data_IF_067450792064
#
_entry.id   IF_067450792064
#
_cell.length_a   1.000
_cell.length_b   1.000
_cell.length_c   1.000
_cell.angle_alpha   90.00
_cell.angle_beta   90.00
_cell.angle_gamma   90.00
#
_symmetry.space_group_name_H-M   'P 1'
#
loop_
_entity.id
_entity.type
_entity.pdbx_description
1 polymer ?
#
# COMPACT_ATOMS: atom_id res chain seq x y z
N UNK A 1 -36.11 39.50 -4.76
CA UNK A 1 -35.11 38.36 -3.45
C UNK A 1 -34.72 37.35 -4.51
N UNK A 2 -33.53 37.37 -3.90
CA UNK A 2 -32.83 36.46 -4.91
C UNK A 2 -32.54 35.05 -5.32
N UNK A 3 -32.66 34.21 -6.12
CA UNK A 3 -32.00 32.55 -6.30
C UNK A 3 -30.95 32.39 -5.86
N UNK A 4 -30.77 31.59 -4.93
CA UNK A 4 -29.13 31.40 -4.48
C UNK A 4 -28.71 30.14 -5.49
N UNK A 5 -27.09 30.81 -5.53
CA UNK A 5 -26.32 30.75 -5.85
C UNK A 5 -25.91 29.09 -5.78
N UNK A 6 -25.87 28.16 -6.40
CA UNK A 6 -25.08 26.15 -6.26
C UNK A 6 -23.93 26.96 -5.83
N UNK A 7 -24.02 26.15 -4.59
CA UNK A 7 -21.91 26.46 -4.06
C UNK A 7 -21.13 25.59 -4.95
N UNK A 8 -20.44 25.82 -5.41
CA UNK A 8 -18.55 25.48 -6.07
C UNK A 8 -18.40 23.92 -5.35
N UNK A 9 -18.06 22.84 -6.04
CA UNK A 9 -17.07 22.17 -5.90
C UNK A 9 -15.77 22.48 -5.72
N UNK A 10 -15.32 22.42 -4.06
CA UNK A 10 -13.73 22.62 -3.90
C UNK A 10 -13.53 21.43 -3.83
N UNK A 11 -12.28 20.79 -3.29
CA UNK A 11 -11.90 19.38 -2.65
C UNK A 11 -11.64 18.27 -3.28
N UNK A 12 -11.47 18.39 -4.03
CA UNK A 12 -9.80 17.34 -4.93
C UNK A 12 -8.76 17.98 -5.17
N UNK A 13 -7.49 17.40 -5.05
CA UNK A 13 -6.28 17.69 -4.77
C UNK A 13 -5.64 17.29 -6.52
N UNK A 14 -5.40 18.30 -7.14
CA UNK A 14 -4.65 18.57 -8.31
C UNK A 14 -3.47 17.64 -8.55
N UNK A 15 -3.40 17.16 -9.30
CA UNK A 15 -1.90 16.14 -9.79
C UNK A 15 -1.75 17.06 -11.32
N UNK A 16 -1.30 18.78 -10.71
CA UNK A 16 -0.85 19.38 -11.10
C UNK A 16 0.24 19.07 -12.37
N UNK A 17 0.37 18.58 -13.29
CA UNK A 17 1.04 18.66 -15.06
C UNK A 17 1.18 20.03 -15.70
N UNK A 18 2.33 21.09 -15.63
CA UNK A 18 2.15 22.34 -16.37
C UNK A 18 0.80 22.94 -16.29
N UNK A 19 0.59 23.20 -15.19
CA UNK A 19 -0.47 24.23 -15.27
C UNK A 19 -2.18 23.62 -16.56
N UNK A 20 -2.08 22.57 -16.67
CA UNK A 20 -3.08 22.22 -17.85
C UNK A 20 -3.86 21.03 -17.68
N UNK A 21 -4.93 21.49 -16.88
CA UNK A 21 -6.14 20.09 -16.53
C UNK A 21 -6.65 19.52 -17.87
N UNK A 22 -6.21 17.96 -17.60
CA UNK A 22 -6.02 17.45 -19.23
C UNK A 22 -5.95 15.97 -18.93
N UNK A 23 -6.93 14.71 -19.57
CA UNK A 23 -6.31 13.38 -19.55
C UNK A 23 -5.17 12.92 -19.61
N UNK A 24 -4.16 12.40 -18.65
CA UNK A 24 -2.73 12.36 -19.26
C UNK A 24 -3.34 11.09 -20.62
N UNK A 25 -2.75 10.97 -21.39
CA UNK A 25 -2.53 10.35 -22.47
C UNK A 25 -2.19 8.51 -21.33
N UNK A 26 -2.93 7.48 -22.05
CA UNK A 26 -2.18 6.09 -21.50
C UNK A 26 -0.64 5.90 -20.78
N UNK A 27 0.00 6.53 -22.06
CA UNK A 27 1.41 6.42 -21.67
C UNK A 27 2.63 7.91 -21.36
N UNK A 28 1.90 9.08 -20.98
CA UNK A 28 2.00 10.42 -20.59
C UNK A 28 2.79 10.17 -19.71
N UNK A 29 4.30 10.17 -20.01
CA UNK A 29 5.44 10.54 -19.18
C UNK A 29 6.19 11.82 -18.62
N UNK A 30 7.12 12.15 -17.54
CA UNK A 30 7.46 13.38 -17.00
C UNK A 30 8.66 12.96 -16.80
N UNK A 31 9.32 13.31 -17.29
CA UNK A 31 11.12 13.09 -16.86
C UNK A 31 12.07 13.94 -16.11
N UNK A 32 12.50 13.87 -15.17
CA UNK A 32 13.46 14.99 -14.50
C UNK A 32 14.56 14.39 -13.58
N UNK A 33 15.86 14.53 -13.88
CA UNK A 33 16.93 14.72 -13.14
C UNK A 33 17.27 13.16 -13.17
N UNK A 34 16.58 12.62 -14.26
CA UNK A 34 16.90 11.01 -14.48
C UNK A 34 15.71 10.50 -13.36
N UNK A 35 14.34 10.70 -12.98
CA UNK A 35 13.72 10.43 -12.77
C UNK A 35 12.50 10.57 -13.74
N UNK A 36 11.46 9.82 -13.54
CA UNK A 36 10.39 9.59 -14.25
C UNK A 36 9.03 8.86 -13.15
N UNK A 37 8.24 10.00 -13.83
CA UNK A 37 6.58 9.55 -13.51
C UNK A 37 5.92 8.76 -14.93
N UNK A 38 5.79 8.17 -15.17
CA UNK A 38 4.71 7.38 -15.88
C UNK A 38 3.37 6.75 -15.78
N UNK A 39 2.46 7.30 -16.40
CA UNK A 39 1.27 6.67 -16.39
C UNK A 39 1.59 5.36 -17.39
N UNK A 40 0.90 4.05 -16.68
CA UNK A 40 1.58 2.78 -17.45
C UNK A 40 -0.03 2.27 -17.63
N UNK A 41 -0.70 2.44 -18.47
CA UNK A 41 -2.05 2.36 -19.05
C UNK A 41 -3.08 2.89 -18.01
N UNK A 42 -4.32 2.55 -18.55
CA UNK A 42 -5.27 3.36 -17.48
C UNK A 42 -5.22 3.54 -16.18
N UNK A 43 -4.67 2.37 -15.15
CA UNK A 43 -4.57 1.99 -14.08
C UNK A 43 -3.82 2.05 -12.69
N UNK A 44 -2.58 2.59 -13.59
CA UNK A 44 -1.09 2.26 -12.74
C UNK A 44 -0.31 3.91 -12.70
N UNK A 45 0.40 4.13 -12.13
CA UNK A 45 1.11 5.57 -12.66
C UNK A 45 2.35 4.48 -11.48
N UNK A 46 3.66 4.63 -12.37
CA UNK A 46 4.73 4.69 -11.73
C UNK A 46 5.85 5.19 -12.13
N UNK A 47 6.51 5.54 -10.21
CA UNK A 47 7.52 6.71 -10.32
C UNK A 47 8.66 5.69 -10.28
N UNK A 48 9.70 6.52 -10.28
CA UNK A 48 10.80 5.50 -10.93
C UNK A 48 11.91 6.21 -10.99
N UNK A 49 13.45 6.00 -10.24
CA UNK A 49 14.85 6.90 -10.53
C UNK A 49 15.75 6.20 -11.87
N UNK A 50 16.54 6.57 -12.30
CA UNK A 50 17.60 6.55 -13.30
C UNK A 50 17.54 5.22 -13.71
N UNK A 51 17.86 3.94 -12.13
CA UNK A 51 17.69 2.44 -11.94
C UNK A 51 16.39 1.90 -12.60
N UNK A 52 15.37 2.46 -12.72
CA UNK A 52 14.28 2.21 -12.34
C UNK A 52 13.45 1.35 -11.33
N UNK A 53 14.38 1.24 -10.56
CA UNK A 53 13.71 1.24 -9.13
C UNK A 53 12.78 2.49 -8.50
N UNK A 54 12.05 2.08 -7.68
CA UNK A 54 10.74 3.32 -7.41
C UNK A 54 9.40 2.45 -6.82
N UNK A 55 8.25 3.36 -7.40
CA UNK A 55 7.17 2.47 -6.88
C UNK A 55 6.06 2.85 -7.97
N UNK A 56 5.49 1.55 -7.85
CA UNK A 56 4.17 1.41 -8.81
C UNK A 56 2.97 1.84 -7.79
N UNK A 57 1.59 2.31 -8.14
CA UNK A 57 0.84 2.88 -7.36
C UNK A 57 -0.74 2.60 -8.70
N UNK A 58 -1.44 1.64 -7.88
CA UNK A 58 -2.73 0.93 -8.75
C UNK A 58 -4.19 1.87 -7.97
N UNK A 59 -4.71 2.28 -8.72
CA UNK A 59 -6.26 3.15 -8.15
C UNK A 59 -7.26 2.14 -8.61
N UNK A 60 -7.46 1.80 -7.29
CA UNK A 60 -8.34 0.28 -6.97
C UNK A 60 -9.40 1.20 -6.13
N UNK A 61 -9.76 2.03 -6.20
CA UNK A 61 -11.18 3.00 -5.15
C UNK A 61 -12.19 2.10 -4.97
N UNK A 62 -12.02 2.29 -2.91
CA UNK A 62 -11.80 3.17 -2.64
C UNK A 62 -9.56 2.97 -1.98
N UNK A 63 -9.29 2.28 -2.31
CA UNK A 63 -8.62 1.40 -2.15
C UNK A 63 -7.32 1.61 -2.45
N UNK A 64 -5.98 1.68 -1.94
CA UNK A 64 -4.45 1.88 -2.67
C UNK A 64 -4.18 1.01 -2.71
N UNK A 65 -3.12 0.61 -4.14
CA UNK A 65 -2.12 -0.67 -3.63
C UNK A 65 -0.90 -0.04 -4.07
N UNK A 66 -0.16 -0.47 -3.44
CA UNK A 66 1.43 -0.49 -4.32
C UNK A 66 2.37 -1.07 -4.12
N UNK A 67 3.20 -1.17 -4.86
CA UNK A 67 4.13 -1.93 -5.01
C UNK A 67 5.94 -1.33 -4.58
N UNK A 68 6.61 -1.36 -4.11
CA UNK A 68 8.34 -1.18 -4.43
C UNK A 68 8.61 -2.12 -5.43
N UNK A 69 9.56 -1.32 -6.39
CA UNK A 69 10.67 -1.92 -7.00
C UNK A 69 11.80 -1.56 -6.98
N UNK A 70 13.07 -2.39 -6.78
CA UNK A 70 14.05 -2.53 -6.47
C UNK A 70 15.05 -3.30 -7.07
N UNK A 71 16.20 -2.95 -7.58
CA UNK A 71 17.51 -3.18 -8.55
C UNK A 71 17.68 -4.78 -7.41
N UNK A 72 18.74 -5.36 -7.96
CA UNK A 72 18.83 -6.65 -7.29
C UNK A 72 20.09 -6.09 -6.24
N UNK A 73 21.00 -4.87 -7.24
CA UNK A 73 21.89 -3.99 -6.00
C UNK A 73 21.58 -3.94 -5.26
N UNK A 74 20.17 -3.59 -4.54
CA UNK A 74 19.56 -3.71 -3.08
C UNK A 74 19.17 -4.74 -2.35
N UNK A 75 19.35 -5.88 -2.70
CA UNK A 75 19.30 -7.28 -2.29
C UNK A 75 20.22 -7.07 -0.95
N UNK A 76 19.24 -7.43 0.42
CA UNK A 76 20.26 -7.42 1.50
C UNK A 76 21.01 -5.69 1.80
N UNK A 77 20.38 -4.66 1.00
CA UNK A 77 20.68 -3.68 1.50
C UNK A 77 19.85 -2.53 1.77
N UNK A 78 18.73 -3.35 1.84
CA UNK A 78 17.80 -2.34 2.78
C UNK A 78 17.17 -2.86 3.63
N UNK A 79 16.32 -1.75 4.79
CA UNK A 79 15.55 -2.41 5.86
C UNK A 79 14.29 -1.97 5.99
N UNK A 80 13.25 -2.06 6.52
CA UNK A 80 12.00 -1.77 7.02
C UNK A 80 11.00 -2.46 7.29
N UNK A 81 9.85 -2.39 7.05
CA UNK A 81 8.56 -2.48 7.00
C UNK A 81 8.51 -4.30 6.07
N UNK A 82 8.87 -3.96 5.13
CA UNK A 82 8.70 -4.50 4.04
C UNK A 82 10.17 -5.93 3.83
N UNK A 83 10.81 -5.89 4.77
CA UNK A 83 11.93 -6.51 4.90
C UNK A 83 13.45 -6.44 4.29
N UNK A 84 14.75 -6.70 4.11
CA UNK A 84 15.56 -6.73 3.87
C UNK A 84 16.06 -6.94 2.46
N UNK A 85 15.12 -7.62 2.14
CA UNK A 85 15.53 -8.36 0.46
C UNK A 85 16.03 -9.10 0.19
N UNK A 86 16.56 -9.86 0.86
CA UNK A 86 17.94 -10.91 0.71
C UNK A 86 17.26 -12.39 0.03
N UNK A 87 15.55 -12.20 0.30
CA UNK A 87 15.26 -13.66 -0.40
C UNK A 87 14.97 -14.37 0.68
N UNK A 88 15.08 -14.24 1.48
CA UNK A 88 14.94 -15.33 2.98
C UNK A 88 13.56 -14.61 3.76
N UNK A 89 12.40 -14.62 3.68
CA UNK A 89 11.34 -14.35 5.02
C UNK A 89 11.41 -14.62 6.13
N UNK A 90 12.13 -15.57 6.51
CA UNK A 90 12.37 -15.78 7.79
C UNK A 90 13.61 -14.76 8.70
N UNK A 91 14.05 -13.92 7.95
CA UNK A 91 15.01 -13.17 8.97
C UNK A 91 14.53 -11.87 8.40
N UNK A 92 12.93 -11.49 7.94
CA UNK A 92 12.66 -10.13 7.80
C UNK A 92 12.24 -9.07 8.29
N UNK A 93 11.84 -9.80 9.40
CA UNK A 93 11.20 -9.28 11.13
C UNK A 93 12.31 -8.56 11.55
N UNK A 94 12.73 -7.38 10.98
CA UNK A 94 14.44 -6.44 12.13
C UNK A 94 13.84 -5.25 12.55
N UNK A 95 14.28 -4.74 13.53
CA UNK A 95 14.21 -3.53 14.13
C UNK A 95 15.04 -2.49 13.50
N UNK A 96 13.96 -1.24 13.76
CA UNK A 96 15.00 -0.37 13.27
C UNK A 96 17.01 -0.46 13.41
N UNK A 97 16.98 -0.53 14.59
CA UNK A 97 18.16 -1.09 14.85
C UNK A 97 19.41 -2.39 14.59
N UNK A 98 18.24 -3.32 13.90
CA UNK A 98 18.85 -4.37 13.29
C UNK A 98 18.39 -5.74 14.03
N UNK A 99 17.87 -5.67 15.56
CA UNK A 99 17.21 -6.64 16.24
C UNK A 99 16.03 -7.35 15.39
N UNK A 100 16.53 -8.62 16.12
CA UNK A 100 15.19 -9.37 15.44
C UNK A 100 14.31 -9.78 15.83
N UNK A 101 12.82 -9.55 15.67
CA UNK A 101 11.69 -9.88 16.23
C UNK A 101 11.01 -10.95 15.95
N UNK A 102 10.31 -11.73 16.87
CA UNK A 102 9.29 -13.12 16.69
C UNK A 102 8.47 -12.74 15.79
N UNK A 103 7.93 -13.55 14.81
CA UNK A 103 6.74 -13.35 13.92
C UNK A 103 5.51 -13.80 15.06
N UNK A 104 5.25 -13.14 16.02
CA UNK A 104 4.26 -13.67 16.51
C UNK A 104 3.21 -11.89 16.84
N UNK A 105 1.71 -11.86 16.68
CA UNK A 105 0.60 -11.20 17.04
C UNK A 105 1.00 -9.57 17.62
N UNK A 106 1.78 -9.93 18.89
CA UNK A 106 1.72 -8.59 19.77
C UNK A 106 3.52 -7.79 19.13
N UNK A 107 4.03 -9.16 18.89
CA UNK A 107 5.49 -8.95 18.56
C UNK A 107 5.52 -7.40 17.27
N UNK A 108 5.13 -8.10 16.29
CA UNK A 108 4.71 -7.76 15.11
C UNK A 108 4.14 -6.44 15.38
N UNK A 109 2.64 -6.06 16.15
CA UNK A 109 1.99 -4.69 15.85
C UNK A 109 2.24 -3.83 17.20
N UNK A 110 3.55 -4.55 17.92
CA UNK A 110 3.86 -3.59 18.85
C UNK A 110 5.21 -3.27 18.89
N UNK A 111 6.07 -3.95 19.23
CA UNK A 111 7.85 -4.10 19.25
C UNK A 111 8.19 -3.51 17.75
N UNK A 112 8.06 -4.21 16.85
CA UNK A 112 8.45 -4.15 15.09
C UNK A 112 7.47 -2.88 14.72
N UNK A 113 6.27 -2.84 14.80
CA UNK A 113 5.66 -1.27 14.54
C UNK A 113 5.80 -0.13 14.77
N UNK A 114 6.37 -0.03 16.13
CA UNK A 114 6.97 1.05 16.71
C UNK A 114 8.36 1.38 16.36
N UNK A 115 9.32 0.46 16.45
CA UNK A 115 10.38 0.88 15.84
C UNK A 115 10.72 1.49 14.64
N UNK A 116 9.58 1.45 13.65
CA UNK A 116 9.09 1.35 12.19
C UNK A 116 8.52 3.01 11.80
N UNK A 117 7.82 3.20 13.06
CA UNK A 117 6.81 4.36 12.89
C UNK A 117 7.69 5.45 12.88
N UNK A 118 7.67 6.33 12.24
CA UNK A 118 7.99 8.17 11.87
C UNK A 118 7.95 8.96 12.91
N UNK A 119 8.90 9.81 13.07
CA UNK A 119 9.01 10.92 14.53
C UNK A 119 8.18 12.01 13.38
N UNK A 120 8.45 12.72 14.30
CA UNK A 120 7.93 14.52 13.93
C UNK A 120 8.93 14.95 12.85
N UNK A 121 9.90 14.73 13.92
CA UNK A 121 11.39 15.09 12.82
C UNK A 121 11.81 14.13 11.46
N UNK A 122 11.02 12.96 11.48
CA UNK A 122 11.16 12.47 10.44
C UNK A 122 10.03 12.11 9.50
N UNK A 123 9.05 12.77 9.56
CA UNK A 123 7.65 13.02 8.79
C UNK A 123 7.86 13.84 7.82
N UNK A 124 7.15 13.46 6.46
CA UNK A 124 7.47 14.50 5.73
C UNK A 124 5.75 15.03 5.25
N UNK A 125 5.10 14.64 5.96
CA UNK A 125 3.65 15.25 5.87
C UNK A 125 3.18 16.51 6.81
N UNK A 126 2.71 17.25 6.08
CA UNK A 126 2.09 18.54 6.70
C UNK A 126 1.04 18.06 7.23
N UNK A 127 0.76 18.88 8.52
CA UNK A 127 -0.16 18.70 9.47
C UNK A 127 -0.84 20.37 9.29
N UNK A 128 -2.07 20.05 10.02
CA UNK A 128 -3.17 21.24 10.49
C UNK A 128 -2.55 21.78 11.76
N UNK A 129 -2.45 23.19 11.94
CA UNK A 129 -2.36 23.60 13.15
C UNK A 129 -2.03 23.14 14.56
N UNK A 130 -1.34 23.15 15.11
CA UNK A 130 -1.38 21.90 16.86
C UNK A 130 -1.20 20.69 16.30
N UNK A 131 -0.95 19.83 14.95
CA UNK A 131 -1.18 18.70 14.97
C UNK A 131 0.10 17.84 14.56
N UNK A 132 0.65 17.21 14.73
CA UNK A 132 1.51 16.54 14.47
C UNK A 132 1.61 15.03 13.94
N UNK A 133 2.47 14.18 13.71
CA UNK A 133 2.27 12.41 13.47
C UNK A 133 1.54 11.95 14.69
N UNK A 134 1.65 12.11 15.87
CA UNK A 134 1.21 11.50 17.70
C UNK A 134 0.03 11.82 17.26
N UNK A 135 -1.23 12.90 16.65
CA UNK A 135 -1.90 12.83 16.35
C UNK A 135 -3.03 12.13 16.35
N UNK A 136 -2.39 11.28 14.93
CA UNK A 136 -3.59 10.58 14.50
C UNK A 136 -2.22 8.64 14.49
N UNK A 137 -1.88 8.37 15.37
CA UNK A 137 -1.10 7.35 16.02
C UNK A 137 -1.91 6.77 17.19
N UNK A 138 -2.63 5.77 17.03
CA UNK A 138 -3.25 4.71 17.92
C UNK A 138 -1.93 3.63 17.99
N UNK A 139 -1.54 3.87 19.28
CA UNK A 139 -0.41 2.85 20.00
C UNK A 139 -1.20 1.88 20.40
N UNK A 140 -2.13 1.69 20.20
CA UNK A 140 -3.23 0.31 21.04
C UNK A 140 -3.54 -0.45 20.06
N UNK A 141 -3.82 0.25 19.06
CA UNK A 141 -4.21 -0.69 17.66
C UNK A 141 -2.89 -1.39 17.13
N UNK A 142 -3.22 -2.80 16.66
CA UNK A 142 -4.45 -3.50 17.01
C UNK A 142 -5.14 -4.01 18.59
N UNK A 143 -5.68 -4.31 19.15
CA UNK A 143 -5.32 -4.63 20.55
C UNK A 143 -5.40 -5.67 20.42
N UNK A 144 -5.83 -6.73 19.53
CA UNK A 144 -5.84 -8.07 19.54
C UNK A 144 -6.23 -8.94 18.22
N UNK A 145 -5.91 -10.31 18.23
CA UNK A 145 -6.10 -10.71 16.66
C UNK A 145 -7.53 -10.56 16.54
N UNK A 146 -7.56 -9.87 15.31
CA UNK A 146 -9.07 -10.32 14.37
C UNK A 146 -9.54 -11.58 13.87
N UNK A 147 -10.51 -11.73 14.56
CA UNK A 147 -11.23 -13.18 14.43
C UNK A 147 -12.43 -13.09 13.11
N UNK A 148 -12.26 -13.75 12.42
CA UNK A 148 -13.46 -14.23 11.14
C UNK A 148 -14.26 -15.29 11.21
N UNK A 149 -15.16 -15.70 11.78
CA UNK A 149 -15.86 -16.14 11.40
C UNK A 149 -16.07 -17.49 10.05
N UNK A 150 -16.20 -18.61 11.02
CA UNK A 150 -16.06 -19.88 9.23
C UNK A 150 -16.83 -19.79 8.26
N UNK A 151 -18.64 -18.99 8.85
CA UNK A 151 -19.26 -18.34 8.11
C UNK A 151 -18.69 -17.79 7.17
N UNK A 152 -18.34 -16.17 7.32
CA UNK A 152 -17.50 -15.22 6.74
C UNK A 152 -16.31 -15.96 6.07
N UNK A 153 -15.63 -16.71 6.45
CA UNK A 153 -14.47 -17.07 5.42
C UNK A 153 -14.93 -17.81 4.49
N UNK A 154 -15.79 -18.73 4.63
CA UNK A 154 -16.53 -19.68 3.64
C UNK A 154 -17.42 -18.55 2.80
N UNK A 155 -17.67 -17.73 2.80
CA UNK A 155 -18.51 -16.79 2.07
C UNK A 155 -16.75 -15.53 1.26
N UNK A 156 -16.69 -15.67 2.12
CA UNK A 156 -15.17 -14.35 1.51
C UNK A 156 -14.78 -15.35 0.21
N UNK A 157 -14.81 -16.97 0.58
CA UNK A 157 -13.95 -17.67 -0.49
C UNK A 157 -14.55 -17.82 -1.69
N UNK A 158 -15.99 -17.89 -1.46
CA UNK A 158 -16.89 -17.85 -2.79
C UNK A 158 -16.70 -16.43 -3.46
N UNK A 159 -16.30 -15.43 -2.85
CA UNK A 159 -16.05 -13.87 -3.26
C UNK A 159 -14.75 -13.27 -4.40
N UNK A 160 -14.06 -14.28 -3.41
CA UNK A 160 -12.62 -14.27 -4.05
C UNK A 160 -12.20 -15.08 -5.37
N UNK A 161 -12.97 -16.33 -5.03
CA UNK A 161 -12.64 -17.21 -6.05
C UNK A 161 -13.31 -16.79 -7.02
N UNK A 162 -14.50 -16.29 -7.31
CA UNK A 162 -15.36 -15.63 -8.19
C UNK A 162 -14.28 -14.46 -8.95
N UNK A 163 -13.90 -13.44 -8.07
CA UNK A 163 -12.87 -12.26 -8.82
C UNK A 163 -11.83 -13.11 -9.23
N UNK A 164 -11.73 -14.48 -9.51
CA UNK A 164 -10.36 -15.23 -9.95
C UNK A 164 -9.15 -15.16 -9.40
N UNK A 165 -9.10 -15.01 -8.10
CA UNK A 165 -8.19 -15.24 -7.15
C UNK A 165 -8.02 -16.84 -6.56
N UNK A 166 -6.66 -17.08 -7.05
CA UNK A 166 -7.09 -18.87 -6.81
C UNK A 166 -6.05 -19.40 -6.45
N UNK A 167 -4.84 -18.31 -6.41
CA UNK A 167 -3.05 -18.49 -5.84
C UNK A 167 -3.45 -18.39 -4.32
N UNK A 168 -2.18 -19.02 -3.69
CA UNK A 168 -1.92 -18.88 -2.06
C UNK A 168 -0.35 -18.03 -2.65
N UNK A 169 -0.16 -16.60 -1.95
CA UNK A 169 -0.72 -16.56 -0.17
C UNK A 169 -1.90 -15.46 -0.64
N UNK A 170 -2.37 -15.60 -2.05
CA UNK A 170 -3.17 -14.03 -2.22
C UNK A 170 -4.81 -14.58 -2.43
N UNK A 171 -5.40 -15.79 -2.48
CA UNK A 171 -6.26 -16.28 -2.05
C UNK A 171 -6.78 -16.07 -0.44
N UNK A 172 -6.10 -16.96 -0.02
CA UNK A 172 -6.27 -16.46 1.79
C UNK A 172 -6.12 -15.14 2.51
N UNK A 173 -5.09 -14.09 1.93
CA UNK A 173 -5.22 -12.57 1.90
C UNK A 173 -6.36 -12.00 1.71
N UNK A 174 -6.84 -12.94 0.35
CA UNK A 174 -8.32 -12.23 -0.01
C UNK A 174 -9.31 -12.20 1.10
N UNK A 175 -9.59 -13.60 1.51
CA UNK A 175 -10.37 -14.28 1.93
C UNK A 175 -10.41 -13.78 3.71
N UNK A 176 -9.46 -13.61 4.05
CA UNK A 176 -9.57 -12.33 5.53
C UNK A 176 -10.04 -11.01 5.02
N UNK A 177 -9.38 -10.15 4.02
CA UNK A 177 -9.56 -9.00 3.79
C UNK A 177 -11.41 -8.89 3.68
N UNK A 178 -11.89 -9.74 2.81
CA UNK A 178 -13.07 -9.58 2.39
C UNK A 178 -14.05 -10.06 3.86
N UNK A 179 -14.04 -11.12 4.49
CA UNK A 179 -14.52 -11.92 5.67
C UNK A 179 -14.38 -11.10 6.78
N UNK A 180 -13.52 -10.05 6.92
CA UNK A 180 -12.98 -9.09 8.01
C UNK A 180 -13.94 -8.31 8.15
N UNK A 181 -13.81 -7.49 6.79
CA UNK A 181 -14.44 -6.07 6.64
C UNK A 181 -15.72 -5.97 5.98
N UNK A 182 -16.27 -6.92 5.43
CA UNK A 182 -17.55 -7.29 4.65
C UNK A 182 -17.03 -6.31 2.93
N UNK A 183 -15.97 -5.72 2.39
CA UNK A 183 -15.65 -5.46 1.64
C UNK A 183 -15.23 -5.91 0.48
N UNK A 184 -16.37 -6.38 -0.61
CA UNK A 184 -16.37 -7.52 -1.85
C UNK A 184 -14.83 -6.56 -2.60
N UNK A 185 -15.05 -5.65 -2.70
CA UNK A 185 -13.89 -5.00 -3.04
C UNK A 185 -12.22 -5.27 -3.15
N UNK A 186 -11.92 -5.80 -1.99
CA UNK A 186 -10.89 -5.71 -1.77
C UNK A 186 -10.33 -7.57 -2.46
N UNK A 187 -11.24 -7.87 -3.54
CA UNK A 187 -10.79 -9.36 -4.18
C UNK A 187 -10.15 -8.77 -4.99
N UNK A 188 -10.35 -6.93 -5.97
CA UNK A 188 -9.74 -6.81 -6.36
C UNK A 188 -8.04 -6.52 -6.60
N UNK A 189 -7.91 -6.02 -5.06
CA UNK A 189 -6.72 -5.68 -4.57
C UNK A 189 -6.11 -7.03 -4.87
N UNK A 190 -6.30 -8.65 -4.21
CA UNK A 190 -5.87 -9.34 -4.35
C UNK A 190 -5.69 -9.77 -5.59
N UNK A 191 -6.64 -10.06 -6.36
CA UNK A 191 -6.87 -10.04 -7.87
C UNK A 191 -4.86 -9.80 -8.26
N UNK A 192 -5.13 -8.22 -8.30
CA UNK A 192 -3.95 -7.42 -9.07
C UNK A 192 -2.93 -8.10 -8.03
N UNK A 193 -2.58 -8.42 -7.08
CA UNK A 193 -1.27 -8.84 -6.32
C UNK A 193 -0.82 -9.98 -7.63
N UNK A 194 -1.80 -11.28 -7.07
CA UNK A 194 -1.72 -11.96 -8.23
C UNK A 194 -0.84 -12.28 -9.56
N UNK A 195 -1.27 -11.04 -9.73
CA UNK A 195 -1.08 -11.07 -11.61
C UNK A 195 0.00 -10.15 -11.32
N UNK A 196 0.65 -9.02 -10.79
CA UNK A 196 1.95 -8.70 -11.29
C UNK A 196 3.03 -9.13 -10.00
N UNK A 197 2.69 -9.97 -9.58
CA UNK A 197 3.68 -10.92 -8.74
C UNK A 197 3.53 -12.57 -9.05
N UNK A 198 4.92 -12.83 -9.59
CA UNK A 198 4.88 -14.55 -9.64
C UNK A 198 5.01 -15.06 -8.60
N UNK A 199 4.83 -16.11 -8.71
CA UNK A 199 4.41 -17.14 -7.36
C UNK A 199 6.34 -17.08 -6.98
N UNK A 200 6.46 -16.68 -5.63
CA UNK A 200 7.22 -16.76 -4.76
C UNK A 200 8.22 -18.50 -5.20
N UNK A 201 9.55 -18.09 -6.18
CA UNK A 201 10.10 -19.67 -5.84
C UNK A 201 10.42 -19.98 -4.57
N UNK A 202 9.50 -21.66 -4.76
CA UNK A 202 9.32 -22.34 -3.42
C UNK A 202 10.76 -23.05 -2.76
#
# INVERSE_FOLDING_TARGET
MPAGKPSKPEDAPPVCQQKRNGPLSPDAAIAWGGNKLQLAGTEKLFFSNAQNEGVMIYWNAPYLNYSVVLGDARKGNVTGLMGNYDGNYANDFLLRDGTAVESIFPAIHGTFADSWRVTNATSIFVYDSGKNTDSYTDRTFPKTFPVVSAEKLAWAEGVCTAAGVTRQPELGQCMFDVGLTGDTRLAQSALLSQREFPASPT
#
